data_IF_225376571812
#
_entry.id   IF_225376571812
#
_cell.length_a   1.000
_cell.length_b   1.000
_cell.length_c   1.000
_cell.angle_alpha   90.00
_cell.angle_beta   90.00
_cell.angle_gamma   90.00
#
_symmetry.space_group_name_H-M   'P 1'
#
loop_
_entity.id
_entity.type
_entity.pdbx_description
1 polymer ?
#
# COMPACT_ATOMS: atom_id res chain seq x y z
N UNK A 1 -3.33 15.24 5.72
CA UNK A 1 -3.07 15.91 4.62
C UNK A 1 -1.80 16.31 4.92
N UNK A 2 -1.15 16.76 5.63
CA UNK A 2 -0.22 17.83 6.11
C UNK A 2 0.93 16.68 5.67
N UNK A 3 1.03 15.81 6.78
CA UNK A 3 1.75 14.57 6.04
C UNK A 3 1.82 13.57 4.52
N UNK A 4 0.84 13.56 4.15
CA UNK A 4 0.95 13.21 2.57
C UNK A 4 1.98 14.58 1.77
N UNK A 5 1.12 15.33 2.12
CA UNK A 5 1.92 15.95 1.51
C UNK A 5 3.34 16.65 1.49
N UNK A 6 3.70 15.98 2.62
CA UNK A 6 5.11 16.43 2.92
C UNK A 6 6.06 15.18 2.50
N UNK A 7 5.01 13.72 2.39
CA UNK A 7 5.78 12.36 1.65
C UNK A 7 5.66 12.91 0.51
N UNK A 8 4.58 13.45 -0.52
CA UNK A 8 5.21 13.64 -1.74
C UNK A 8 6.09 14.76 -2.29
N UNK A 9 6.65 15.71 -1.41
CA UNK A 9 7.26 16.58 -1.48
C UNK A 9 8.82 15.55 -1.68
N UNK A 10 9.08 14.70 -0.34
CA UNK A 10 10.20 14.12 -0.02
C UNK A 10 10.54 13.59 -1.46
N UNK A 11 9.60 12.32 -1.71
CA UNK A 11 9.35 11.79 -2.58
C UNK A 11 9.86 12.73 -4.34
N UNK A 12 9.30 13.67 -4.61
CA UNK A 12 9.97 14.70 -5.78
C UNK A 12 11.48 15.17 -5.70
N UNK A 13 12.03 15.38 -3.98
CA UNK A 13 12.87 15.99 -4.01
C UNK A 13 14.01 14.53 -4.30
N UNK A 14 13.79 13.41 -4.21
CA UNK A 14 14.76 12.36 -4.06
C UNK A 14 14.63 12.23 -5.28
N UNK A 15 13.81 11.95 -5.96
CA UNK A 15 13.49 11.62 -7.77
C UNK A 15 14.54 12.15 -7.96
N UNK A 16 14.72 14.42 -7.92
CA UNK A 16 15.52 14.73 -8.39
C UNK A 16 16.59 14.67 -8.52
N UNK A 17 16.78 13.99 -7.17
CA UNK A 17 18.51 13.76 -6.66
C UNK A 17 19.00 12.33 -7.09
N UNK A 18 18.14 11.78 -7.45
CA UNK A 18 18.16 10.48 -8.05
C UNK A 18 18.91 10.61 -9.55
N UNK A 19 18.10 11.63 -10.20
CA UNK A 19 18.47 11.46 -11.70
C UNK A 19 19.54 12.52 -11.88
N UNK A 20 19.94 13.12 -10.91
CA UNK A 20 21.16 13.83 -11.08
C UNK A 20 22.25 13.12 -10.76
N UNK A 21 22.11 12.41 -9.37
CA UNK A 21 23.04 11.22 -8.79
C UNK A 21 23.41 10.17 -10.78
N UNK A 22 22.53 9.32 -11.19
CA UNK A 22 22.22 8.64 -12.45
C UNK A 22 23.28 9.55 -13.24
N UNK A 23 22.54 10.49 -13.82
CA UNK A 23 23.36 11.59 -15.12
C UNK A 23 24.85 11.45 -14.89
N UNK A 24 25.03 11.30 -13.50
CA UNK A 24 26.74 12.54 -13.27
C UNK A 24 27.37 10.55 -13.24
N UNK A 25 26.61 9.63 -12.80
CA UNK A 25 27.22 8.36 -13.38
C UNK A 25 27.55 7.43 -14.75
N UNK A 26 26.61 8.41 -15.64
CA UNK A 26 26.58 8.01 -17.10
C UNK A 26 27.23 8.08 -17.56
N UNK A 27 28.56 9.38 -17.59
CA UNK A 27 29.69 9.07 -18.20
C UNK A 27 31.03 9.34 -16.89
N UNK A 28 32.18 8.83 -17.19
CA UNK A 28 33.38 8.51 -16.22
C UNK A 28 33.65 10.18 -16.07
N UNK A 29 33.98 11.04 -17.23
CA UNK A 29 34.18 12.24 -17.00
C UNK A 29 33.48 13.31 -16.00
N UNK A 30 31.89 13.27 -16.22
CA UNK A 30 30.92 13.88 -15.21
C UNK A 30 30.95 13.38 -13.79
N UNK A 31 31.44 11.80 -13.77
CA UNK A 31 31.45 11.43 -12.30
C UNK A 31 32.45 11.43 -11.76
N UNK A 32 33.59 11.92 -12.34
CA UNK A 32 35.07 12.57 -11.80
C UNK A 32 35.15 13.68 -11.12
N UNK A 33 33.96 14.98 -11.89
CA UNK A 33 33.83 16.11 -11.96
C UNK A 33 32.97 16.45 -10.94
N UNK A 34 31.95 15.15 -10.69
CA UNK A 34 30.88 15.64 -9.71
C UNK A 34 31.10 15.38 -8.27
N UNK A 35 32.15 14.50 -8.10
CA UNK A 35 33.08 13.79 -7.04
C UNK A 35 34.13 15.19 -6.66
N UNK A 36 34.71 15.61 -7.21
CA UNK A 36 35.62 17.10 -7.25
C UNK A 36 34.60 18.42 -6.96
N UNK A 37 33.38 18.30 -6.76
CA UNK A 37 32.33 19.69 -6.44
C UNK A 37 32.15 19.29 -5.80
N UNK A 38 31.81 20.57 -4.53
CA UNK A 38 30.98 20.96 -3.90
C UNK A 38 30.25 20.32 -3.81
N UNK A 39 29.16 20.27 -4.84
CA UNK A 39 27.87 19.73 -4.77
C UNK A 39 27.75 17.88 -4.10
N UNK A 40 29.18 17.49 -4.18
CA UNK A 40 28.87 15.85 -3.76
C UNK A 40 28.65 16.22 -2.31
N UNK A 41 28.88 17.01 -1.48
CA UNK A 41 29.04 16.72 -0.40
C UNK A 41 28.03 17.10 0.10
N UNK A 42 26.92 17.70 -1.05
CA UNK A 42 25.49 18.18 -0.69
C UNK A 42 24.85 17.55 -0.97
N UNK A 43 24.48 17.05 -1.75
CA UNK A 43 23.82 15.86 -2.26
C UNK A 43 23.59 14.30 -1.95
N UNK A 44 25.21 14.01 -1.37
CA UNK A 44 24.56 12.45 -1.31
C UNK A 44 24.51 12.53 0.40
N UNK A 45 24.61 12.79 1.45
CA UNK A 45 24.26 13.35 2.52
C UNK A 45 22.59 13.46 2.43
N UNK A 46 22.16 14.67 1.57
CA UNK A 46 20.79 14.96 1.66
C UNK A 46 19.78 13.72 1.00
N UNK A 47 20.15 12.99 0.28
CA UNK A 47 19.85 11.42 -0.17
C UNK A 47 19.35 11.04 1.38
N UNK A 48 20.42 10.72 1.81
CA UNK A 48 20.55 10.05 3.15
C UNK A 48 19.54 10.67 4.39
N UNK A 49 19.59 11.43 3.90
CA UNK A 49 18.52 12.53 4.87
C UNK A 49 17.08 11.95 4.69
N UNK A 50 16.58 12.04 2.84
CA UNK A 50 15.49 12.06 2.55
C UNK A 50 15.50 10.70 2.83
N UNK A 51 16.13 9.80 2.51
CA UNK A 51 15.56 8.23 3.03
C UNK A 51 15.36 8.10 4.49
N UNK A 52 16.23 8.69 5.22
CA UNK A 52 15.88 8.60 6.71
C UNK A 52 14.35 9.02 7.03
N UNK A 53 14.33 10.57 6.52
CA UNK A 53 13.08 10.90 6.86
C UNK A 53 11.52 10.14 6.42
N UNK A 54 11.87 9.70 5.36
CA UNK A 54 11.05 8.75 4.87
C UNK A 54 10.89 7.40 5.61
N UNK A 55 11.76 6.79 6.34
CA UNK A 55 11.45 5.77 7.36
C UNK A 55 11.02 6.53 8.47
N UNK A 56 11.27 7.36 9.03
CA UNK A 56 10.33 8.16 10.27
C UNK A 56 9.01 7.85 9.72
N UNK A 57 8.89 8.73 8.79
CA UNK A 57 7.13 8.64 8.01
C UNK A 57 6.58 7.59 7.94
N UNK A 58 7.25 6.48 7.85
CA UNK A 58 6.56 4.91 8.02
C UNK A 58 6.47 4.22 9.42
N UNK A 59 7.37 5.01 10.17
CA UNK A 59 7.67 4.43 11.88
C UNK A 59 6.61 5.41 12.28
N UNK A 60 6.47 6.35 12.01
CA UNK A 60 4.98 7.59 12.33
C UNK A 60 3.54 6.99 12.14
N UNK A 61 3.92 6.43 10.89
CA UNK A 61 2.37 5.65 10.48
C UNK A 61 1.91 4.33 11.22
N UNK A 62 3.07 3.65 11.58
CA UNK A 62 2.93 2.65 12.39
C UNK A 62 2.56 2.43 13.76
N UNK A 63 3.27 3.25 14.32
CA UNK A 63 3.00 3.92 15.82
C UNK A 63 1.51 4.50 15.54
N UNK A 64 0.85 5.05 14.69
CA UNK A 64 -0.70 5.60 14.62
C UNK A 64 -1.19 4.75 14.28
N UNK A 65 -0.90 3.58 13.53
CA UNK A 65 -1.90 2.56 13.65
C UNK A 65 -2.76 1.99 14.17
N UNK A 66 -1.91 1.94 15.19
CA UNK A 66 -2.68 0.65 16.56
C UNK A 66 -2.32 -0.91 16.30
N UNK A 67 -1.90 -1.29 14.52
CA UNK A 67 -1.93 -2.44 13.69
C UNK A 67 -1.34 -2.91 13.61
N UNK A 68 -1.29 -4.25 14.33
CA UNK A 68 0.14 -5.39 13.80
C UNK A 68 0.20 -5.64 12.59
N UNK A 69 -0.22 -4.71 11.58
CA UNK A 69 0.01 -5.43 10.16
C UNK A 69 1.40 -5.43 9.77
N UNK A 70 1.88 -6.69 9.29
CA UNK A 70 2.68 -7.52 9.05
C UNK A 70 3.69 -6.68 7.88
N UNK A 71 2.60 -6.48 6.97
CA UNK A 71 3.31 -5.64 5.54
C UNK A 71 3.75 -3.81 6.17
N UNK A 72 2.68 -3.31 7.24
CA UNK A 72 3.25 -2.06 7.57
C UNK A 72 4.99 -2.24 8.43
N UNK A 73 4.93 -3.20 9.02
CA UNK A 73 5.80 -3.56 10.13
C UNK A 73 7.20 -3.98 9.11
N UNK A 74 7.14 -4.99 8.26
CA UNK A 74 7.75 -5.19 7.21
C UNK A 74 8.40 -3.70 6.08
N UNK A 75 7.70 -3.21 5.87
CA UNK A 75 7.59 -1.90 5.04
C UNK A 75 8.58 -0.78 5.86
N UNK A 76 8.37 -0.63 7.06
CA UNK A 76 8.81 -0.14 8.07
C UNK A 76 10.42 -0.64 8.59
N UNK A 77 10.33 -1.97 8.69
CA UNK A 77 11.86 -2.35 8.74
C UNK A 77 13.02 -3.00 7.10
N UNK A 78 12.65 -2.99 6.82
CA UNK A 78 13.31 -2.60 5.23
C UNK A 78 13.21 -1.16 4.94
N UNK A 79 12.59 -0.51 5.27
CA UNK A 79 12.35 1.40 4.95
C UNK A 79 13.77 2.08 5.86
N UNK A 80 13.86 1.32 7.14
CA UNK A 80 15.02 1.64 8.16
C UNK A 80 16.46 1.20 7.67
N UNK A 81 16.69 -0.30 7.36
CA UNK A 81 17.69 -0.89 7.02
C UNK A 81 18.12 -0.38 5.83
N UNK A 82 17.59 0.34 4.86
CA UNK A 82 18.27 0.89 3.55
C UNK A 82 18.49 2.43 4.19
N UNK A 83 17.61 3.12 4.96
CA UNK A 83 17.86 4.39 5.31
C UNK A 83 19.17 4.29 6.13
N UNK A 84 19.65 3.11 7.13
CA UNK A 84 20.73 3.52 7.54
C UNK A 84 22.13 2.51 6.84
N UNK A 85 22.09 1.26 5.88
CA UNK A 85 22.90 1.17 4.83
C UNK A 85 22.86 2.74 4.00
N UNK A 86 21.90 2.35 3.48
CA UNK A 86 22.47 4.33 2.26
C UNK A 86 23.15 5.51 3.35
N UNK A 87 22.34 5.50 4.47
CA UNK A 87 23.27 6.81 4.80
C UNK A 87 24.60 6.62 5.18
N UNK A 88 25.05 5.32 5.98
CA UNK A 88 25.94 5.12 5.93
C UNK A 88 27.58 4.66 4.89
N UNK A 89 26.97 4.46 3.97
CA UNK A 89 27.45 4.61 2.35
C UNK A 89 27.75 6.17 2.06
N UNK A 90 26.52 6.77 1.87
CA UNK A 90 26.50 8.44 1.08
C UNK A 90 27.46 9.41 2.39
N UNK A 91 26.86 9.52 3.80
CA UNK A 91 27.59 10.11 4.61
C UNK A 91 29.05 9.72 4.71
N UNK A 92 29.24 8.51 4.82
CA UNK A 92 30.83 7.51 4.97
C UNK A 92 31.51 7.96 3.40
N UNK A 93 30.75 8.42 2.25
CA UNK A 93 31.75 8.33 1.27
C UNK A 93 32.13 10.00 1.26
N UNK A 94 30.86 11.32 1.46
CA UNK A 94 31.47 12.73 1.93
C UNK A 94 32.31 12.43 2.97
N UNK A 95 32.66 12.05 4.07
CA UNK A 95 33.35 12.02 5.25
C UNK A 95 34.74 11.56 4.92
N UNK A 96 34.83 10.52 3.84
CA UNK A 96 35.89 10.06 3.07
C UNK A 96 36.96 10.68 2.62
N UNK A 97 36.31 11.61 1.97
CA UNK A 97 36.86 12.79 0.60
C UNK A 97 37.62 14.00 1.93
N UNK A 98 36.59 14.07 2.82
CA UNK A 98 36.90 15.16 3.82
C UNK A 98 38.03 14.99 4.34
N UNK A 99 38.09 13.66 5.15
CA UNK A 99 39.33 13.58 5.95
C UNK A 99 40.30 12.56 5.03
N UNK A 100 40.23 12.73 4.27
CA UNK A 100 41.27 12.01 3.15
C UNK A 100 41.63 10.68 3.40
N UNK A 101 40.61 9.74 3.65
CA UNK A 101 40.75 7.86 3.77
C UNK A 101 40.26 7.35 2.82
N UNK A 102 40.52 6.07 2.33
CA UNK A 102 39.78 5.39 1.64
C UNK A 102 38.45 4.98 2.34
N UNK A 103 37.33 4.94 1.95
CA UNK A 103 36.34 4.18 2.44
C UNK A 103 35.53 3.45 1.68
N UNK A 104 36.57 2.25 1.09
CA UNK A 104 36.18 1.13 0.56
C UNK A 104 35.05 0.23 0.35
N UNK A 105 34.25 0.80 1.18
CA UNK A 105 33.63 -0.45 1.89
C UNK A 105 32.04 0.39 1.84
N UNK A 106 31.79 1.66 1.34
CA UNK A 106 30.96 2.78 1.11
C UNK A 106 30.01 2.14 -0.07
N UNK A 107 30.53 1.82 -1.42
CA UNK A 107 29.88 1.35 -2.35
C UNK A 107 29.26 -0.21 -2.12
N UNK A 108 29.66 -0.88 -1.09
CA UNK A 108 28.59 -2.28 -0.87
C UNK A 108 27.75 -2.13 0.30
N UNK A 109 27.77 -0.89 1.04
CA UNK A 109 26.71 -0.11 1.72
C UNK A 109 25.84 -0.15 0.84
N UNK A 110 26.03 0.76 -0.27
CA UNK A 110 24.97 1.07 -1.24
C UNK A 110 24.00 0.39 -2.01
N UNK A 111 25.15 -0.39 -2.35
CA UNK A 111 24.40 -1.96 -2.98
C UNK A 111 23.54 -3.10 -1.94
N UNK A 112 24.02 -3.10 -1.25
CA UNK A 112 22.82 -3.89 -0.40
C UNK A 112 21.86 -2.72 0.17
N UNK A 113 21.95 -1.84 0.51
CA UNK A 113 20.58 -0.91 0.76
C UNK A 113 19.55 -1.18 -0.59
N UNK A 114 20.15 -1.30 -1.82
CA UNK A 114 19.72 -1.03 -2.97
C UNK A 114 19.04 -2.87 -2.94
N UNK A 115 19.57 -3.67 -2.52
CA UNK A 115 19.42 -5.10 -2.79
C UNK A 115 17.74 -5.43 -2.08
N UNK A 116 18.43 -4.78 -1.01
CA UNK A 116 17.25 -4.98 0.64
C UNK A 116 15.62 -4.44 -0.23
N UNK A 117 16.38 -3.27 -0.56
CA UNK A 117 14.95 -2.35 -1.29
C UNK A 117 14.12 -3.72 -2.21
N UNK A 118 15.19 -3.84 -3.05
CA UNK A 118 14.88 -4.91 -4.60
C UNK A 118 14.08 -6.25 -4.52
N UNK A 119 14.81 -6.78 -3.08
CA UNK A 119 13.86 -7.76 -2.26
C UNK A 119 12.58 -7.68 -1.71
N UNK A 120 12.41 -6.51 -1.00
CA UNK A 120 11.16 -6.03 -1.01
C UNK A 120 10.05 -5.70 -2.13
N UNK A 121 10.54 -5.02 -2.70
CA UNK A 121 9.40 -4.63 -4.38
C UNK A 121 9.25 -6.09 -4.58
N UNK A 122 10.35 -7.07 -5.03
CA UNK A 122 10.45 -8.43 -5.36
C UNK A 122 9.08 -9.15 -4.85
N UNK A 123 8.99 -9.33 -3.26
CA UNK A 123 8.32 -9.52 -2.24
C UNK A 123 6.84 -9.21 -2.48
N UNK A 124 6.93 -7.79 -2.04
CA UNK A 124 5.18 -7.64 -2.83
C UNK A 124 4.81 -7.08 -4.32
N UNK A 125 5.62 -7.79 -4.93
CA UNK A 125 4.97 -7.83 -6.58
C UNK A 125 4.60 -9.67 -6.26
N UNK A 126 5.13 -10.83 -5.90
CA UNK A 126 4.55 -11.80 -6.00
C UNK A 126 2.99 -11.84 -4.53
N UNK A 127 3.14 -10.76 -3.54
CA UNK A 127 2.51 -11.27 -2.56
C UNK A 127 0.97 -10.32 -3.23
N UNK A 128 1.09 -9.20 -4.03
CA UNK A 128 -0.32 -8.75 -4.72
C UNK A 128 -0.29 -9.53 -5.82
N UNK A 129 0.41 -10.05 -6.57
CA UNK A 129 -0.01 -11.38 -7.80
C UNK A 129 -0.83 -12.16 -6.76
N UNK A 130 -0.46 -13.40 -5.93
CA UNK A 130 -1.38 -14.20 -4.71
C UNK A 130 -2.69 -13.32 -4.36
N UNK A 131 -2.42 -12.67 -3.89
CA UNK A 131 -3.09 -11.63 -3.23
C UNK A 131 -5.03 -11.60 -5.02
N UNK A 132 -4.42 -10.82 -5.94
CA UNK A 132 -4.64 -10.57 -7.35
C UNK A 132 -5.41 -12.05 -7.75
N UNK A 133 -4.92 -13.23 -7.41
CA UNK A 133 -5.43 -14.38 -7.28
C UNK A 133 -6.28 -15.22 -6.53
N UNK A 134 -5.98 -14.92 -5.62
CA UNK A 134 -7.35 -15.23 -4.63
C UNK A 134 -8.90 -14.29 -4.62
N UNK A 135 -8.10 -12.86 -5.01
CA UNK A 135 -9.51 -12.21 -5.24
C UNK A 135 -11.15 -12.33 -6.43
N UNK A 136 -12.04 -12.22 -6.26
CA UNK A 136 -12.60 -12.51 -7.22
C UNK A 136 -12.65 -11.78 -9.02
N UNK A 137 -12.80 -12.94 -9.90
CA UNK A 137 -12.34 -12.42 -11.13
C UNK A 137 -13.49 -11.27 -11.51
N UNK A 138 -13.04 -10.36 -11.91
CA UNK A 138 -13.78 -8.94 -12.41
C UNK A 138 -14.15 -8.05 -10.85
N UNK A 139 -13.78 -8.06 -9.96
CA UNK A 139 -13.17 -7.53 -8.68
C UNK A 139 -12.74 -6.01 -9.05
N UNK A 140 -13.21 -4.80 -8.45
CA UNK A 140 -12.18 -3.92 -8.18
C UNK A 140 -10.90 -4.06 -7.61
N UNK A 141 -11.13 -5.06 -6.43
CA UNK A 141 -9.83 -5.53 -5.55
C UNK A 141 -9.11 -5.98 -6.52
N UNK A 142 -9.56 -7.20 -7.23
CA UNK A 142 -8.54 -7.53 -8.08
C UNK A 142 -7.93 -6.64 -8.89
N UNK A 143 -8.31 -6.00 -9.70
CA UNK A 143 -7.84 -5.21 -10.65
C UNK A 143 -6.51 -4.30 -9.88
N UNK A 144 -7.20 -3.90 -8.59
CA UNK A 144 -6.09 -3.02 -7.80
C UNK A 144 -5.00 -3.62 -7.46
N UNK A 145 -4.88 -5.05 -6.74
CA UNK A 145 -3.90 -5.98 -6.63
C UNK A 145 -2.90 -5.85 -8.05
N UNK A 146 -3.18 -5.83 -9.30
CA UNK A 146 -2.85 -6.40 -10.52
C UNK A 146 -2.15 -4.62 -10.62
N UNK A 147 -2.69 -3.73 -10.40
CA UNK A 147 -1.93 -2.48 -10.61
C UNK A 147 -0.98 -2.35 -9.47
N UNK A 148 -0.90 -2.68 -8.40
CA UNK A 148 0.07 -2.54 -7.21
C UNK A 148 1.21 -3.67 -7.75
N UNK A 149 0.70 -4.54 -8.27
CA UNK A 149 2.39 -5.64 -8.89
C UNK A 149 3.01 -5.31 -9.83
N UNK A 150 1.97 -4.40 -11.18
CA UNK A 150 2.95 -4.07 -12.07
C UNK A 150 3.83 -2.59 -11.26
N UNK A 151 3.15 -1.54 -10.47
CA UNK A 151 3.69 -0.69 -9.63
C UNK A 151 5.01 -1.40 -9.43
N UNK A 152 4.94 -2.59 -8.20
CA UNK A 152 6.45 -3.12 -7.74
C UNK A 152 7.22 -3.54 -8.71
N UNK A 153 6.50 -4.21 -9.55
CA UNK A 153 7.23 -4.79 -10.89
C UNK A 153 8.23 -3.72 -11.57
N UNK A 154 7.77 -2.67 -11.60
CA UNK A 154 8.39 -1.17 -12.15
C UNK A 154 9.63 -0.47 -11.10
N UNK A 155 9.11 -1.03 -9.83
CA UNK A 155 10.53 -0.55 -8.99
C UNK A 155 11.29 -1.14 -8.85
N UNK A 156 10.99 -2.44 -8.85
CA UNK A 156 11.98 -3.51 -9.32
C UNK A 156 13.44 -3.63 -10.45
N UNK A 157 12.45 -2.96 -11.48
CA UNK A 157 13.20 -2.89 -12.61
C UNK A 157 14.09 -1.33 -12.33
N UNK A 158 13.63 -0.52 -11.85
CA UNK A 158 14.32 0.71 -11.62
C UNK A 158 15.45 0.29 -10.62
N UNK A 159 15.24 -0.56 -9.51
CA UNK A 159 16.07 -0.38 -8.39
C UNK A 159 17.41 -1.92 -8.84
N UNK A 160 17.10 -2.54 -10.17
CA UNK A 160 17.90 -3.22 -11.02
C UNK A 160 18.95 -2.65 -11.79
N UNK A 161 18.01 -1.43 -12.39
CA UNK A 161 19.00 -0.47 -12.88
C UNK A 161 20.30 0.06 -12.06
N UNK A 162 19.47 0.51 -11.07
CA UNK A 162 20.71 1.53 -9.79
C UNK A 162 21.60 0.54 -9.29
N UNK A 163 21.20 -0.74 -9.02
CA UNK A 163 22.01 -1.62 -8.96
C UNK A 163 23.39 -2.25 -9.96
N UNK A 164 22.82 -2.10 -11.05
CA UNK A 164 23.70 -2.06 -12.14
C UNK A 164 24.69 -1.08 -12.20
N UNK A 165 24.38 0.29 -12.14
CA UNK A 165 24.96 1.13 -12.25
C UNK A 165 26.24 1.15 -11.19
N UNK A 166 25.45 0.59 -9.81
CA UNK A 166 26.35 0.97 -8.55
C UNK A 166 28.04 0.31 -9.24
N UNK A 167 27.35 -1.53 -9.33
CA UNK A 167 27.81 -2.46 -9.69
C UNK A 167 28.94 -1.71 -10.47
N UNK A 168 28.61 -1.48 -11.74
CA UNK A 168 29.57 -1.60 -13.22
C UNK A 168 30.45 0.28 -13.09
N UNK A 169 29.80 0.75 -12.20
CA UNK A 169 30.39 2.38 -12.08
C UNK A 169 31.27 2.10 -10.59
N UNK A 170 31.00 1.65 -9.94
CA UNK A 170 31.47 2.35 -8.66
C UNK A 170 32.35 1.09 -7.95
N UNK A 171 31.69 -0.35 -8.40
CA UNK A 171 32.36 -1.56 -7.60
C UNK A 171 33.57 -1.83 -8.02
N UNK A 172 33.12 -2.10 -9.91
CA UNK A 172 33.59 -3.03 -11.26
C UNK A 172 33.72 -1.69 -12.37
N UNK A 173 34.62 -0.60 -12.18
CA UNK A 173 34.71 0.33 -13.44
C UNK A 173 35.60 -0.40 -14.73
N UNK A 174 35.41 -1.46 -14.85
CA UNK A 174 36.26 -2.33 -15.47
C UNK A 174 35.66 -2.31 -17.39
N UNK A 175 33.87 -1.82 -17.48
CA UNK A 175 33.40 -2.01 -18.78
C UNK A 175 32.51 -0.43 -18.17
N UNK A 176 33.16 0.41 -18.67
CA UNK A 176 32.07 1.90 -18.13
C UNK A 176 30.89 2.10 -19.37
N UNK A 177 31.11 1.52 -20.42
CA UNK A 177 30.05 1.49 -21.35
C UNK A 177 28.59 0.86 -20.68
N UNK A 178 28.58 -0.31 -20.07
CA UNK A 178 27.97 -1.20 -19.47
C UNK A 178 27.01 -0.21 -18.16
N UNK A 179 27.94 0.30 -17.14
CA UNK A 179 27.62 1.14 -16.11
C UNK A 179 26.91 2.55 -16.64
N UNK A 180 27.80 3.35 -17.61
CA UNK A 180 26.53 3.95 -18.86
C UNK A 180 25.03 3.66 -19.05
N UNK A 181 25.29 2.68 -19.33
CA UNK A 181 23.99 2.48 -19.90
C UNK A 181 22.99 1.89 -19.00
N UNK A 182 23.24 1.28 -17.89
CA UNK A 182 22.58 0.96 -16.62
C UNK A 182 21.82 2.38 -15.57
N UNK A 183 23.25 3.15 -15.70
CA UNK A 183 22.66 4.74 -15.12
C UNK A 183 22.07 5.72 -15.72
N UNK A 184 21.46 5.67 -17.32
CA UNK A 184 21.03 5.97 -18.19
C UNK A 184 19.68 5.23 -18.24
N UNK A 185 19.32 3.96 -18.18
CA UNK A 185 18.04 3.36 -18.06
C UNK A 185 17.50 3.72 -16.53
N UNK A 186 18.51 3.86 -15.52
CA UNK A 186 17.56 4.47 -14.18
C UNK A 186 17.19 6.22 -14.65
N UNK A 187 17.93 6.84 -14.94
CA UNK A 187 17.36 8.36 -15.70
C UNK A 187 15.93 8.04 -16.14
N UNK A 188 16.12 7.02 -17.13
CA UNK A 188 14.70 7.08 -18.08
C UNK A 188 13.80 6.25 -17.09
N UNK A 189 13.99 5.51 -16.30
CA UNK A 189 13.22 5.11 -14.95
C UNK A 189 12.40 6.10 -14.24
N UNK A 190 13.17 6.90 -13.91
CA UNK A 190 12.78 8.18 -12.82
C UNK A 190 12.04 8.89 -13.33
N UNK A 191 12.53 9.61 -14.72
CA UNK A 191 11.88 9.94 -15.64
C UNK A 191 10.58 9.53 -16.04
N UNK A 192 9.93 8.34 -16.34
CA UNK A 192 8.96 7.60 -16.58
C UNK A 192 7.95 8.10 -15.35
N UNK A 193 8.40 7.55 -14.37
CA UNK A 193 7.67 7.73 -12.91
C UNK A 193 6.95 9.30 -12.51
N UNK A 194 7.86 10.23 -12.84
CA UNK A 194 7.83 11.46 -12.95
C UNK A 194 6.78 12.11 -14.13
N UNK A 195 6.55 11.53 -15.25
CA UNK A 195 6.13 11.70 -16.32
C UNK A 195 4.61 10.91 -15.65
N UNK A 196 4.64 9.72 -15.62
CA UNK A 196 3.59 9.17 -15.13
C UNK A 196 2.44 9.76 -14.29
N UNK A 197 2.94 10.21 -13.33
CA UNK A 197 2.59 10.87 -12.17
C UNK A 197 1.95 12.02 -12.49
N UNK A 198 2.36 13.25 -13.46
CA UNK A 198 2.15 14.20 -14.06
C UNK A 198 1.09 13.79 -14.97
N UNK A 199 0.91 12.81 -15.77
CA UNK A 199 -0.62 12.88 -16.42
C UNK A 199 -1.60 12.64 -15.60
N UNK A 200 -2.60 13.22 -16.39
CA UNK A 200 -3.79 13.89 -16.18
C UNK A 200 -4.71 12.26 -16.51
N UNK A 201 -5.49 12.42 -15.51
CA UNK A 201 -6.83 11.29 -15.11
C UNK A 201 -7.49 10.68 -16.26
N UNK A 202 -7.27 11.40 -17.28
CA UNK A 202 -7.95 11.04 -18.49
C UNK A 202 -7.07 9.76 -19.21
N UNK A 203 -6.38 10.83 -19.50
CA UNK A 203 -4.84 9.59 -20.68
C UNK A 203 -4.48 8.57 -19.50
N UNK A 204 -4.68 8.48 -18.20
CA UNK A 204 -3.68 7.55 -17.41
C UNK A 204 -5.30 6.23 -17.27
N UNK A 205 -7.00 6.99 -17.67
CA UNK A 205 -7.58 5.92 -17.87
C UNK A 205 -7.39 4.93 -19.54
N UNK A 206 -7.47 6.10 -20.85
CA UNK A 206 -7.42 5.44 -21.27
C UNK A 206 -6.01 4.42 -21.91
N UNK A 207 -4.80 4.40 -20.93
CA UNK A 207 -3.51 3.69 -20.82
C UNK A 207 -4.46 2.45 -20.07
N UNK A 208 -4.85 2.89 -19.05
CA UNK A 208 -5.27 1.46 -18.32
C UNK A 208 -6.12 0.94 -19.04
N UNK A 209 -7.35 1.22 -19.98
CA UNK A 209 -8.00 1.02 -20.84
C UNK A 209 -7.27 0.31 -21.88
N UNK A 210 -6.39 0.69 -22.39
CA UNK A 210 -5.56 -0.26 -23.38
C UNK A 210 -4.96 -1.41 -22.96
N UNK A 211 -4.33 -1.26 -21.42
CA UNK A 211 -4.11 -2.36 -21.00
C UNK A 211 -4.41 -3.45 -20.18
N UNK A 212 -5.82 -3.11 -20.06
CA UNK A 212 -6.80 -3.92 -19.75
C UNK A 212 -6.65 -4.10 -18.30
N UNK A 213 -6.02 -3.05 -17.88
CA UNK A 213 -6.27 -2.12 -16.07
C UNK A 213 -6.80 -1.72 -15.69
N UNK A 214 -8.15 -1.17 -16.58
CA UNK A 214 -9.35 -0.54 -16.10
C UNK A 214 -10.05 -1.22 -15.21
N UNK A 215 -10.44 -0.26 -13.70
CA UNK A 215 -11.30 -0.64 -12.93
C UNK A 215 -12.91 -1.19 -13.51
N UNK A 216 -13.39 -2.54 -13.00
CA UNK A 216 -14.47 -2.96 -12.96
C UNK A 216 -15.49 -1.92 -12.67
N UNK A 217 -16.69 -1.71 -13.45
CA UNK A 217 -18.13 -0.77 -12.80
C UNK A 217 -18.83 -1.43 -11.60
N UNK A 218 -19.13 -0.29 -11.21
CA UNK A 218 -19.83 -1.01 -9.21
C UNK A 218 -20.45 -1.83 -9.35
N UNK A 219 -21.33 -2.12 -10.24
CA UNK A 219 -22.66 -3.25 -10.87
C UNK A 219 -21.82 -4.85 -11.32
N UNK A 220 -20.81 -4.68 -11.97
CA UNK A 220 -19.76 -5.82 -12.23
C UNK A 220 -19.10 -6.61 -11.01
N UNK A 221 -18.39 -5.20 -10.10
CA UNK A 221 -18.05 -5.70 -8.50
C UNK A 221 -18.90 -6.49 -7.61
N UNK A 222 -20.06 -5.68 -7.75
CA UNK A 222 -20.81 -6.35 -6.56
C UNK A 222 -21.42 -7.56 -6.99
N UNK A 223 -21.62 -8.02 -8.88
CA UNK A 223 -21.60 -9.02 -9.13
C UNK A 223 -20.68 -10.22 -8.78
N UNK A 224 -19.56 -9.93 -9.07
CA UNK A 224 -18.46 -10.28 -9.12
C UNK A 224 -18.30 -11.29 -7.16
N UNK A 225 -18.59 -10.48 -6.30
CA UNK A 225 -18.60 -10.68 -4.58
C UNK A 225 -19.86 -11.28 -4.27
N UNK A 226 -20.85 -10.92 -5.37
CA UNK A 226 -22.24 -12.05 -5.19
C UNK A 226 -21.87 -13.47 -5.26
N UNK A 227 -21.07 -13.36 -6.64
CA UNK A 227 -20.78 -14.66 -6.94
C UNK A 227 -20.23 -15.62 -6.25
N UNK A 228 -19.09 -15.15 -5.53
CA UNK A 228 -18.41 -15.35 -4.79
C UNK A 228 -18.72 -16.30 -3.44
N UNK A 229 -19.64 -14.99 -2.82
CA UNK A 229 -20.67 -15.32 -1.81
C UNK A 229 -21.28 -16.55 -2.11
N UNK A 230 -21.89 -16.59 -2.94
CA UNK A 230 -23.09 -17.80 -3.33
C UNK A 230 -22.23 -19.31 -3.71
N UNK A 231 -20.99 -18.91 -4.21
CA UNK A 231 -20.43 -20.34 -4.08
C UNK A 231 -19.90 -20.88 -2.93
N UNK A 232 -19.46 -20.25 -2.04
CA UNK A 232 -18.95 -20.41 -0.69
C UNK A 232 -19.75 -21.07 0.14
N UNK A 233 -21.40 -20.77 0.18
CA UNK A 233 -22.76 -20.89 0.58
C UNK A 233 -23.04 -21.91 0.02
N UNK A 234 -22.93 -22.56 -0.83
CA UNK A 234 -23.46 -23.93 -2.09
C UNK A 234 -22.13 -24.83 -1.57
N UNK A 235 -21.19 -24.55 -1.66
CA UNK A 235 -20.31 -25.64 -1.49
C UNK A 235 -20.56 -26.24 0.09
N UNK A 236 -21.39 -26.40 0.75
CA UNK A 236 -21.55 -25.90 2.20
C UNK A 236 -19.89 -25.94 2.76
N UNK A 237 -18.74 -24.97 2.77
CA UNK A 237 -17.65 -24.31 3.09
C UNK A 237 -18.53 -23.77 4.15
N UNK A 238 -18.91 -23.88 5.23
CA UNK A 238 -19.34 -22.60 6.64
C UNK A 238 -18.28 -22.20 7.05
N UNK A 239 -16.92 -22.26 6.34
CA UNK A 239 -15.55 -21.87 6.52
C UNK A 239 -14.67 -21.62 5.57
N UNK A 240 -14.31 -20.35 4.81
CA UNK A 240 -13.58 -20.46 3.74
C UNK A 240 -12.27 -21.89 4.41
N UNK A 241 -12.35 -22.41 3.61
CA UNK A 241 -11.15 -23.64 4.08
C UNK A 241 -9.49 -23.02 4.14
N UNK A 242 -9.06 -23.28 5.19
CA UNK A 242 -7.45 -22.78 5.67
C UNK A 242 -6.52 -23.14 4.22
N UNK A 243 -7.15 -22.84 3.68
CA UNK A 243 -6.20 -22.62 1.95
C UNK A 243 -6.25 -21.19 1.79
N UNK A 244 -6.86 -20.25 2.02
CA UNK A 244 -6.94 -18.75 1.61
C UNK A 244 -6.07 -17.78 2.64
N UNK A 245 -5.56 -17.24 2.13
CA UNK A 245 -4.52 -16.40 3.10
C UNK A 245 -5.10 -14.44 2.87
N UNK A 246 -6.14 -14.25 2.67
CA UNK A 246 -6.68 -13.16 2.34
C UNK A 246 -8.30 -12.85 1.98
N UNK A 247 -8.50 -12.32 2.35
CA UNK A 247 -9.85 -11.61 2.29
C UNK A 247 -10.61 -11.21 1.11
N UNK A 248 -12.00 -12.35 0.31
CA UNK A 248 -12.46 -12.33 -1.40
C UNK A 248 -13.33 -11.33 -0.81
N UNK A 249 -13.90 -10.57 0.37
CA UNK A 249 -15.53 -10.23 0.17
C UNK A 249 -15.08 -8.91 0.19
N UNK A 250 -15.56 -7.75 -0.58
CA UNK A 250 -16.31 -7.04 0.14
C UNK A 250 -17.68 -6.20 0.21
N UNK A 251 -18.15 -7.07 1.86
CA UNK A 251 -19.53 -6.94 1.40
C UNK A 251 -20.03 -5.47 1.40
N UNK A 252 -19.29 -4.03 1.44
CA UNK A 252 -19.90 -3.01 1.54
C UNK A 252 -20.12 -2.78 -0.57
N UNK A 253 -19.62 -3.27 -1.49
CA UNK A 253 -19.60 -3.39 -2.60
C UNK A 253 -20.68 -4.34 -2.60
N UNK A 254 -20.96 -5.17 -2.30
CA UNK A 254 -22.38 -5.63 -2.41
C UNK A 254 -23.43 -4.99 -1.76
N UNK A 255 -23.71 -4.76 -0.90
CA UNK A 255 -24.56 -3.82 -0.44
C UNK A 255 -24.52 -2.23 -0.65
N UNK A 256 -24.24 -1.48 -1.60
CA UNK A 256 -24.33 -0.75 -3.25
C UNK A 256 -25.28 -1.11 -3.63
N UNK A 257 -25.28 -2.26 -4.56
CA UNK A 257 -26.40 -2.53 -5.49
C UNK A 257 -27.37 -3.08 -5.38
N UNK A 258 -27.28 -4.26 -4.12
CA UNK A 258 -28.25 -4.25 -3.02
C UNK A 258 -29.59 -3.38 -2.91
N UNK A 259 -31.00 -3.97 -3.05
CA UNK A 259 -32.39 -3.46 -2.63
C UNK A 259 -32.36 -3.06 -0.91
N UNK A 260 -32.44 -2.08 -0.88
CA UNK A 260 -32.37 -1.51 0.84
C UNK A 260 -33.04 -2.85 1.65
N UNK A 261 -34.64 -3.65 1.23
CA UNK A 261 -34.97 -4.25 1.96
C UNK A 261 -34.60 -5.76 2.10
N UNK A 262 -33.71 -6.31 0.98
CA UNK A 262 -33.27 -7.42 0.94
C UNK A 262 -31.77 -7.19 1.76
N UNK A 263 -31.14 -5.67 1.78
CA UNK A 263 -29.86 -5.72 2.28
C UNK A 263 -29.87 -6.10 4.19
N UNK A 264 -30.85 -5.28 4.51
CA UNK A 264 -30.86 -5.29 6.05
C UNK A 264 -31.15 -6.75 6.75
N UNK A 265 -31.76 -7.66 6.02
CA UNK A 265 -31.77 -9.28 6.69
C UNK A 265 -30.95 -10.00 6.26
N UNK A 266 -30.35 -9.43 4.95
CA UNK A 266 -28.72 -9.99 4.32
C UNK A 266 -27.76 -9.64 5.47
N UNK A 267 -27.50 -8.59 6.02
CA UNK A 267 -26.38 -7.88 7.32
C UNK A 267 -26.66 -8.19 8.20
N UNK A 268 -28.14 -8.38 8.82
CA UNK A 268 -28.37 -9.13 10.27
C UNK A 268 -28.04 -10.16 10.39
N UNK A 269 -28.40 -11.32 9.31
CA UNK A 269 -27.74 -12.71 9.26
C UNK A 269 -26.31 -12.73 9.64
N UNK A 270 -25.80 -12.03 8.61
CA UNK A 270 -24.26 -11.95 8.58
C UNK A 270 -23.69 -11.41 9.68
N UNK A 271 -23.64 -10.55 10.53
CA UNK A 271 -23.42 -10.04 12.12
C UNK A 271 -23.79 -11.14 12.81
N UNK A 272 -24.92 -12.28 12.50
CA UNK A 272 -25.72 -12.80 13.76
C UNK A 272 -24.48 -14.25 13.29
N UNK A 273 -24.39 -14.86 12.73
CA UNK A 273 -23.33 -15.81 12.38
C UNK A 273 -22.19 -15.76 12.48
N UNK A 274 -21.80 -14.59 12.28
CA UNK A 274 -20.36 -14.10 12.37
C UNK A 274 -20.25 -14.18 14.13
N UNK A 275 -21.31 -13.54 14.95
CA UNK A 275 -21.21 -13.74 16.02
C UNK A 275 -20.94 -14.77 16.68
N UNK A 276 -22.27 -15.72 16.24
CA UNK A 276 -22.13 -17.08 16.67
C UNK A 276 -20.67 -17.89 16.62
N UNK A 277 -19.90 -17.75 15.55
CA UNK A 277 -18.72 -18.52 15.52
C UNK A 277 -17.91 -17.50 16.33
N UNK A 278 -17.29 -16.24 16.65
CA UNK A 278 -16.64 -15.65 17.51
C UNK A 278 -17.03 -15.94 18.95
N UNK A 279 -17.95 -16.09 19.44
CA UNK A 279 -18.66 -16.91 20.64
C UNK A 279 -18.18 -18.20 21.06
N UNK A 280 -18.46 -19.08 20.17
CA UNK A 280 -18.04 -19.99 20.12
C UNK A 280 -16.49 -20.14 20.33
N UNK A 281 -15.49 -19.80 19.55
CA UNK A 281 -14.15 -19.01 20.01
C UNK A 281 -13.55 -18.61 20.86
N UNK A 282 -14.19 -18.10 22.22
CA UNK A 282 -14.84 -16.95 23.20
C UNK A 282 -13.47 -17.80 24.16
N UNK A 283 -12.13 -17.61 23.98
CA UNK A 283 -11.30 -17.50 24.79
C UNK A 283 -11.21 -16.51 26.30
N UNK A 284 -11.17 -16.74 27.51
CA UNK A 284 -11.22 -15.98 28.58
C UNK A 284 -10.29 -14.46 28.29
N UNK A 285 -9.31 -14.82 27.66
CA UNK A 285 -7.99 -13.91 27.68
C UNK A 285 -7.78 -13.12 26.56
N UNK A 286 -8.88 -13.48 25.13
CA UNK A 286 -8.58 -12.89 24.40
C UNK A 286 -9.03 -11.24 24.13
N UNK A 287 -8.63 -10.57 24.36
CA UNK A 287 -9.51 -9.24 24.47
C UNK A 287 -9.83 -8.65 23.38
N UNK A 288 -9.14 -9.36 22.13
CA UNK A 288 -9.27 -8.73 20.43
C UNK A 288 -10.61 -9.71 20.46
N UNK A 289 -11.41 -10.59 20.66
CA UNK A 289 -12.75 -11.45 20.41
C UNK A 289 -13.48 -10.65 21.01
N UNK A 290 -13.12 -10.65 22.49
CA UNK A 290 -14.24 -9.67 22.77
C UNK A 290 -14.56 -8.32 22.43
N UNK A 291 -13.29 -7.60 21.94
CA UNK A 291 -13.96 -6.21 21.23
C UNK A 291 -14.51 -7.04 19.98
N UNK A 292 -14.57 -7.63 19.12
CA UNK A 292 -15.34 -8.34 18.05
C UNK A 292 -16.28 -8.31 18.05
N UNK A 293 -16.89 -9.07 18.94
CA UNK A 293 -17.75 -9.18 19.87
C UNK A 293 -19.17 -8.32 20.13
N UNK A 294 -18.21 -7.39 20.96
CA UNK A 294 -18.90 -5.84 21.52
C UNK A 294 -19.34 -5.04 20.15
N UNK A 295 -18.15 -4.95 19.47
CA UNK A 295 -18.51 -4.06 17.99
C UNK A 295 -19.74 -4.63 16.89
N UNK A 296 -19.95 -5.77 17.00
CA UNK A 296 -20.94 -6.60 16.16
C UNK A 296 -22.07 -6.44 16.69
N UNK A 297 -22.16 -6.73 18.01
CA UNK A 297 -23.67 -6.49 18.90
C UNK A 297 -23.95 -4.86 18.96
N UNK A 298 -23.04 -3.92 18.93
CA UNK A 298 -23.14 -2.37 18.69
C UNK A 298 -23.68 -2.45 16.63
N UNK A 299 -23.00 -3.21 16.14
CA UNK A 299 -23.77 -2.90 14.93
C UNK A 299 -25.17 -3.28 14.88
N UNK A 300 -25.34 -4.57 15.11
CA UNK A 300 -26.56 -5.29 15.11
C UNK A 300 -28.05 -3.88 15.72
N UNK A 301 -27.07 -3.61 16.91
CA UNK A 301 -28.11 -2.70 17.73
C UNK A 301 -28.49 -1.34 16.32
N UNK A 302 -27.45 -0.75 15.91
CA UNK A 302 -27.37 0.41 15.19
C UNK A 302 -28.34 0.06 13.98
N UNK A 303 -28.39 -1.32 13.29
CA UNK A 303 -29.12 -1.58 12.17
C UNK A 303 -30.67 -1.54 12.42
N UNK A 304 -30.97 -1.23 13.51
CA UNK A 304 -32.11 -1.29 14.34
C UNK A 304 -32.89 0.09 14.70
N UNK A 305 -31.83 0.77 15.56
CA UNK A 305 -31.77 2.51 15.56
C UNK A 305 -31.49 3.59 14.74
N UNK A 306 -31.97 4.76 14.46
CA UNK A 306 -31.54 5.96 13.37
C UNK A 306 -30.61 6.53 14.13
N UNK A 307 -29.30 5.70 14.67
CA UNK A 307 -28.18 6.48 15.46
C UNK A 307 -27.02 6.88 13.96
N UNK A 308 -26.31 7.79 14.37
CA UNK A 308 -25.38 7.76 13.72
C UNK A 308 -24.10 7.29 13.94
N UNK A 309 -23.14 6.50 12.91
CA UNK A 309 -22.40 5.87 12.53
C UNK A 309 -21.06 6.50 12.54
N UNK A 310 -19.81 6.75 13.24
CA UNK A 310 -18.45 7.57 12.94
C UNK A 310 -17.87 5.99 12.84
N UNK A 311 -16.87 5.81 11.78
CA UNK A 311 -15.79 4.65 12.02
C UNK A 311 -14.69 5.15 12.75
N UNK A 312 -14.30 6.21 12.77
CA UNK A 312 -13.27 6.94 13.53
C UNK A 312 -13.58 7.01 15.37
N UNK A 313 -14.74 6.48 15.38
CA UNK A 313 -15.25 6.45 16.82
C UNK A 313 -15.01 5.18 17.48
N UNK A 314 -15.71 4.17 16.25
CA UNK A 314 -15.37 2.94 16.57
C UNK A 314 -14.19 1.99 16.39
N UNK A 315 -13.38 2.47 15.87
CA UNK A 315 -11.82 2.49 15.64
C UNK A 315 -11.40 2.95 17.35
N UNK A 316 -11.56 4.05 17.61
CA UNK A 316 -11.11 4.54 19.48
C UNK A 316 -12.02 3.27 20.35
N UNK A 317 -12.75 3.26 19.98
CA UNK A 317 -13.83 2.33 21.05
C UNK A 317 -13.59 0.65 21.38
N UNK A 318 -13.30 0.57 20.09
CA UNK A 318 -12.98 -1.03 19.84
C UNK A 318 -11.79 -1.17 19.15
N UNK A 319 -10.53 -0.47 19.47
CA UNK A 319 -9.24 -0.54 18.48
C UNK A 319 -9.04 -2.27 18.47
N UNK A 320 -9.13 -3.18 19.07
CA UNK A 320 -8.24 -4.53 18.93
C UNK A 320 -9.60 -5.53 17.63
N UNK A 321 -10.93 -4.96 17.80
CA UNK A 321 -11.42 -5.26 16.62
C UNK A 321 -11.25 -4.75 14.90
N UNK A 322 -10.49 -3.97 14.43
CA UNK A 322 -10.22 -3.53 13.95
C UNK A 322 -8.35 -4.47 13.72
N UNK A 323 -7.85 -4.91 14.39
CA UNK A 323 -6.71 -5.53 13.62
C UNK A 323 -6.55 -6.37 13.01
N UNK A 324 -5.71 -6.12 12.24
CA UNK A 324 -5.64 -7.57 10.51
C UNK A 324 -4.23 -7.70 10.91
N UNK A 325 -3.78 -9.00 10.68
CA UNK A 325 -2.54 -9.66 10.28
C UNK A 325 -2.09 -8.96 9.29
N UNK A 326 -2.33 -8.89 7.91
CA UNK A 326 -2.56 -8.58 6.76
C UNK A 326 -2.94 -7.12 6.16
N UNK A 327 -2.28 -6.10 5.50
CA UNK A 327 -3.01 -4.69 5.04
C UNK A 327 -4.15 -5.05 4.89
N UNK A 328 -4.90 -5.99 4.41
CA UNK A 328 -6.35 -5.79 4.33
C UNK A 328 -7.05 -5.79 5.37
N UNK A 329 -8.06 -5.21 5.89
CA UNK A 329 -9.66 -5.29 6.27
C UNK A 329 -9.82 -6.55 6.83
N UNK A 330 -9.44 -6.80 8.14
CA UNK A 330 -10.44 -8.25 8.67
C UNK A 330 -11.96 -8.02 8.60
N UNK A 331 -12.42 -9.01 8.40
CA UNK A 331 -13.81 -9.39 8.06
C UNK A 331 -15.05 -8.78 8.58
N UNK A 332 -14.20 -8.38 10.03
CA UNK A 332 -15.62 -7.91 10.95
C UNK A 332 -14.71 -6.08 10.94
N UNK A 333 -14.01 -5.47 10.23
CA UNK A 333 -14.02 -4.47 9.64
C UNK A 333 -15.08 -3.63 8.06
N UNK A 334 -14.78 -5.22 7.09
CA UNK A 334 -16.02 -5.41 6.04
C UNK A 334 -17.36 -5.22 6.14
N UNK A 335 -17.79 -6.05 7.74
CA UNK A 335 -19.36 -5.63 8.20
C UNK A 335 -19.49 -4.49 8.26
N UNK A 336 -18.83 -3.75 8.74
CA UNK A 336 -18.94 -2.17 9.74
C UNK A 336 -18.54 -1.62 8.72
N UNK A 337 -17.83 -1.69 7.39
CA UNK A 337 -18.28 -0.52 6.51
C UNK A 337 -18.93 -0.72 5.44
N UNK A 338 -19.76 -1.98 5.20
CA UNK A 338 -20.97 -2.29 4.84
C UNK A 338 -22.44 -1.59 5.48
N UNK A 339 -22.14 -2.23 7.03
CA UNK A 339 -23.47 -1.01 8.25
C UNK A 339 -23.25 0.40 7.65
N UNK A 340 -22.08 1.12 7.59
CA UNK A 340 -21.65 2.42 7.22
C UNK A 340 -22.53 2.34 6.56
N UNK A 341 -22.33 2.15 4.95
CA UNK A 341 -22.70 2.34 4.04
C UNK A 341 -24.23 2.39 3.40
N UNK A 342 -24.94 0.61 3.80
CA UNK A 342 -26.35 0.59 4.09
C UNK A 342 -27.04 1.96 4.32
N UNK A 343 -26.54 2.45 6.28
CA UNK A 343 -26.77 3.44 6.87
C UNK A 343 -27.20 5.21 6.18
N UNK A 344 -25.50 4.66 5.22
CA UNK A 344 -26.16 6.26 4.71
C UNK A 344 -27.08 6.21 3.41
N UNK A 345 -27.14 5.09 2.67
CA UNK A 345 -28.17 4.69 1.93
C UNK A 345 -29.78 5.01 2.05
N UNK A 346 -30.19 4.39 3.91
CA UNK A 346 -30.75 4.47 4.50
C UNK A 346 -31.27 6.00 4.32
N UNK A 347 -30.73 6.96 4.77
CA UNK A 347 -30.91 8.72 5.57
C UNK A 347 -31.23 9.01 4.22
N UNK A 348 -30.48 8.54 2.80
CA UNK A 348 -30.83 9.15 1.77
C UNK A 348 -32.05 9.54 0.81
N UNK A 349 -32.76 8.89 1.29
CA UNK A 349 -34.50 8.50 0.37
C UNK A 349 -34.98 9.03 2.16
N UNK A 350 -35.34 8.75 3.56
CA UNK A 350 -35.81 9.42 4.49
C UNK A 350 -35.49 10.76 4.61
N UNK A 351 -34.53 11.63 3.80
CA UNK A 351 -34.27 13.15 3.88
C UNK A 351 -35.03 13.73 3.33
N UNK A 352 -35.07 12.75 1.81
CA UNK A 352 -35.93 12.81 0.12
C UNK A 352 -37.23 13.20 0.50
N UNK A 353 -37.84 12.04 1.35
CA UNK A 353 -39.51 11.48 1.82
C UNK A 353 -39.75 12.93 2.79
N UNK A 354 -38.57 13.40 4.02
CA UNK A 354 -39.10 14.63 4.85
C UNK A 354 -39.16 15.58 4.04
N UNK A 355 -38.21 16.15 3.01
CA UNK A 355 -38.63 17.45 2.24
C UNK A 355 -40.14 17.09 1.10
N UNK A 356 -40.58 15.70 0.87
CA UNK A 356 -41.34 15.77 0.24
C UNK A 356 -43.13 15.90 1.15
N UNK A 357 -42.69 15.90 1.99
CA UNK A 357 -43.38 16.08 3.24
C UNK A 357 -43.85 17.38 3.96
N UNK A 358 -42.89 18.21 3.55
CA UNK A 358 -42.61 19.67 4.06
C UNK A 358 -43.61 20.26 3.32
N UNK A 359 -43.28 20.05 1.74
CA UNK A 359 -43.72 20.88 0.57
C UNK A 359 -44.96 20.49 0.02
N UNK A 360 -45.50 19.13 0.65
CA UNK A 360 -47.03 19.12 0.57
C UNK A 360 -47.61 19.52 1.26
#
# INVERSE_FOLDING_TARGET
>A
MFVTHIQKAITYLREAQEIALFTTMADAGLSAAFRASPLFYVMLPFIGLLLTANALINGYRLAKASNRNFDRWFLFITSAACAALASISLYGAALSVLLNFSFAAGPWFFFSSLIVASSHQLMMFGLNLFRAYESPKNSIQRMHYIQAAFSNLFATAFLASALGAVVFVLLFPIIPAVGSAFSITAVLFTAFDILWRMTPYDVKKLIKGWLHLSKPDANQDAMAHQQEILKLENAQEMEPKHHRMFTCCDYSALIRTMDLDEAKPYLLRLIQQRLHILRQNEAPEDGAIKDKIKLLTAMSKVMHHPTEISKKDMLRKYPLAFQSFWAEKGDVEQIVDAVIVFKSRYRTPEVNRSLLNVIG
#
